data_IF_154410600970
#
_entry.id   IF_154410600970
#
_cell.length_a   1.000
_cell.length_b   1.000
_cell.length_c   1.000
_cell.angle_alpha   90.00
_cell.angle_beta   90.00
_cell.angle_gamma   90.00
#
_symmetry.space_group_name_H-M   'P 1'
#
loop_
_entity.id
_entity.type
_entity.pdbx_description
1 polymer ?
#
# COMPACT_ATOMS: atom_id res chain seq x y z
N UNK A 1 15.32 6.59 -7.98
CA UNK A 1 15.69 5.44 -7.35
C UNK A 1 14.68 4.59 -6.86
N UNK A 2 13.98 3.92 -7.24
CA UNK A 2 12.64 2.85 -7.08
C UNK A 2 13.03 2.03 -5.77
N UNK A 3 12.51 2.81 -4.68
CA UNK A 3 12.34 2.36 -3.27
C UNK A 3 11.62 1.08 -3.24
N UNK A 4 11.90 -0.01 -2.78
CA UNK A 4 11.41 -1.27 -2.07
C UNK A 4 10.24 -1.04 -1.52
N UNK A 5 8.97 -1.73 -2.26
CA UNK A 5 8.16 -1.75 -1.30
C UNK A 5 7.69 -3.56 -0.77
N UNK A 6 8.78 -3.77 0.05
CA UNK A 6 8.27 -5.28 0.39
C UNK A 6 7.28 -5.34 1.82
N UNK A 7 6.57 -6.47 0.91
CA UNK A 7 5.35 -6.84 1.96
C UNK A 7 5.55 -8.32 2.85
N UNK A 8 5.80 -7.95 4.23
CA UNK A 8 5.91 -9.11 4.87
C UNK A 8 4.86 -9.29 5.84
N UNK A 9 4.45 -10.68 6.24
CA UNK A 9 3.55 -11.36 6.89
C UNK A 9 4.24 -10.97 8.47
N UNK A 10 3.23 -10.59 9.72
CA UNK A 10 3.87 -10.59 11.35
C UNK A 10 3.00 -10.46 11.81
N UNK A 11 3.05 -11.88 12.55
CA UNK A 11 2.09 -12.39 13.97
C UNK A 11 1.54 -11.15 14.66
N UNK A 12 0.25 -11.04 14.67
CA UNK A 12 0.12 -10.05 15.98
C UNK A 12 -1.24 -11.03 16.73
N UNK A 13 -1.44 -10.78 18.65
CA UNK A 13 -1.49 -11.75 18.89
C UNK A 13 -3.35 -11.20 18.74
N UNK A 14 -3.79 -10.31 18.27
CA UNK A 14 -5.08 -10.35 18.31
C UNK A 14 -5.77 -10.23 17.25
N UNK A 15 -5.13 -10.19 15.85
CA UNK A 15 -4.97 -9.69 14.72
C UNK A 15 -5.06 -11.40 13.72
N UNK A 16 -4.04 -11.70 14.41
CA UNK A 16 -3.30 -12.94 13.89
C UNK A 16 -2.22 -12.29 12.62
N UNK A 17 -1.95 -12.46 11.48
CA UNK A 17 -0.90 -12.55 10.17
C UNK A 17 -1.68 -10.90 9.60
N UNK A 18 -0.43 -9.94 10.20
CA UNK A 18 -0.64 -8.61 9.12
C UNK A 18 0.56 -8.44 8.20
N UNK A 19 -0.14 -7.98 7.07
CA UNK A 19 0.80 -7.47 6.01
C UNK A 19 1.43 -6.17 6.18
N UNK A 20 2.74 -6.04 6.01
CA UNK A 20 3.89 -4.88 6.52
C UNK A 20 4.15 -4.24 5.51
N UNK A 21 3.65 -3.54 5.07
CA UNK A 21 3.90 -2.52 4.04
C UNK A 21 5.26 -1.52 4.44
N UNK A 22 6.70 -1.58 4.03
CA UNK A 22 7.62 -0.78 4.30
C UNK A 22 8.13 -0.08 2.69
N UNK A 23 8.47 0.91 2.96
CA UNK A 23 8.59 1.96 1.50
C UNK A 23 9.64 2.76 1.93
N UNK A 24 10.70 3.22 1.92
CA UNK A 24 12.09 3.61 2.16
C UNK A 24 12.22 4.17 3.51
N UNK A 25 12.05 5.43 3.68
CA UNK A 25 11.75 6.13 5.04
C UNK A 25 10.44 6.20 5.75
N UNK A 26 9.78 5.22 5.10
CA UNK A 26 7.99 5.89 4.93
C UNK A 26 8.03 4.87 6.12
N UNK A 27 7.23 5.09 7.57
CA UNK A 27 6.81 4.69 8.84
C UNK A 27 5.93 3.32 7.85
N UNK A 28 6.50 2.26 8.72
CA UNK A 28 5.71 0.77 8.11
C UNK A 28 4.00 0.93 8.27
N UNK A 29 3.08 0.34 7.80
CA UNK A 29 1.68 0.22 7.49
C UNK A 29 1.42 -1.14 7.72
N UNK A 30 0.20 -1.76 8.50
CA UNK A 30 -0.15 -2.67 9.10
C UNK A 30 -1.35 -2.88 8.54
N UNK A 31 -1.53 -4.12 7.68
CA UNK A 31 -3.08 -4.58 7.20
C UNK A 31 -3.05 -5.90 7.55
N UNK A 32 -4.80 -6.04 7.88
CA UNK A 32 -5.12 -7.68 8.33
C UNK A 32 -5.32 -7.79 6.55
N UNK A 33 -5.50 -8.83 6.90
CA UNK A 33 -5.73 -9.30 5.76
C UNK A 33 -6.87 -9.11 4.40
N UNK A 34 -8.29 -8.44 5.19
CA UNK A 34 -9.16 -7.91 4.56
C UNK A 34 -8.78 -6.89 4.01
N UNK A 35 -7.42 -5.84 5.29
CA UNK A 35 -7.39 -4.22 4.25
C UNK A 35 -6.52 -4.57 3.52
N UNK A 36 -5.60 -5.61 3.11
CA UNK A 36 -4.68 -6.02 1.89
C UNK A 36 -5.57 -6.39 0.99
N UNK A 37 -6.24 -6.60 0.84
CA UNK A 37 -7.43 -6.97 -0.32
C UNK A 37 -8.55 -5.87 -0.94
N UNK A 38 -8.81 -4.79 0.26
CA UNK A 38 -8.97 -3.87 -0.01
C UNK A 38 -8.31 -2.80 -1.02
N UNK A 39 -6.84 -2.76 -0.53
CA UNK A 39 -5.75 -1.88 -0.85
C UNK A 39 -5.47 -2.22 -2.12
N UNK A 40 -5.36 -4.13 -2.31
CA UNK A 40 -4.91 -4.50 -3.41
C UNK A 40 -5.89 -4.22 -4.72
N UNK A 41 -7.23 -4.24 -4.77
CA UNK A 41 -8.36 -4.20 -5.61
C UNK A 41 -8.09 -2.29 -6.07
N UNK A 42 -8.23 -1.37 -5.18
CA UNK A 42 -7.54 -0.16 -5.46
C UNK A 42 -6.55 0.22 -5.97
N UNK A 43 -5.58 -0.18 -5.54
CA UNK A 43 -4.25 -0.11 -6.63
C UNK A 43 -4.10 -0.58 -7.76
N UNK A 44 -4.69 -1.89 -8.01
CA UNK A 44 -5.30 -2.56 -9.41
C UNK A 44 -6.10 -1.42 -10.46
N UNK A 45 -6.79 -1.10 -9.47
CA UNK A 45 -8.21 -0.35 -10.04
C UNK A 45 -7.30 1.08 -10.94
N UNK A 46 -6.76 1.50 -9.98
CA UNK A 46 -5.97 2.61 -10.30
C UNK A 46 -4.83 2.45 -11.87
N UNK A 47 -4.19 1.35 -11.51
CA UNK A 47 -3.23 1.12 -11.99
C UNK A 47 -3.38 0.71 -13.80
N UNK A 48 -4.93 -0.06 -13.54
CA UNK A 48 -5.15 -0.10 -14.91
C UNK A 48 -6.23 0.75 -15.81
N UNK A 49 -6.46 1.71 -15.00
CA UNK A 49 -7.76 3.05 -15.51
C UNK A 49 -8.83 2.78 -15.45
N UNK A 50 -9.09 1.99 -14.13
CA UNK A 50 -10.29 1.37 -14.49
C UNK A 50 -11.42 2.15 -13.25
N UNK A 51 -10.62 3.13 -12.43
CA UNK A 51 -10.62 4.34 -11.86
C UNK A 51 -9.96 5.27 -12.20
N UNK A 52 -11.04 6.50 -11.79
CA UNK A 52 -10.68 7.84 -12.08
C UNK A 52 -10.58 8.40 -10.92
N UNK A 53 -10.07 7.89 -9.87
CA UNK A 53 -9.50 8.20 -8.18
C UNK A 53 -8.34 8.93 -8.29
N UNK A 54 -8.19 9.85 -7.77
CA UNK A 54 -7.17 10.52 -7.49
C UNK A 54 -5.87 10.10 -6.29
N UNK A 55 -6.88 9.88 -5.59
CA UNK A 55 -6.60 9.86 -4.34
C UNK A 55 -6.99 8.25 -3.82
N UNK A 56 -6.04 7.89 -2.91
CA UNK A 56 -6.26 5.95 -2.09
C UNK A 56 -5.81 6.56 -0.92
N UNK A 57 -7.02 6.15 0.37
CA UNK A 57 -7.15 6.40 1.54
C UNK A 57 -7.17 5.43 2.00
N UNK A 58 -6.33 5.16 3.57
CA UNK A 58 -7.18 4.05 4.38
C UNK A 58 -6.15 4.46 5.72
N UNK A 59 -6.61 4.35 6.85
CA UNK A 59 -6.55 3.94 8.28
C UNK A 59 -6.74 2.62 8.57
N UNK A 60 -5.57 1.71 8.65
CA UNK A 60 -5.40 0.35 9.24
C UNK A 60 -5.76 0.49 10.55
N UNK A 61 -6.56 -0.46 10.80
CA UNK A 61 -6.75 -1.12 12.12
C UNK A 61 -5.66 -0.75 12.98
N UNK A 62 -5.15 -1.95 12.67
CA UNK A 62 -3.58 -2.74 12.98
C UNK A 62 -2.22 -1.75 12.79
N UNK A 63 -2.86 -0.45 12.21
CA UNK A 63 -0.95 0.65 12.08
C UNK A 63 -1.60 1.57 12.74
N UNK A 64 -0.68 2.15 12.98
CA UNK A 64 -0.34 3.55 13.74
C UNK A 64 0.19 4.47 12.66
N UNK A 65 -0.28 4.26 11.38
CA UNK A 65 -0.02 4.96 10.66
C UNK A 65 -1.01 4.93 9.55
N UNK A 66 -1.32 6.04 8.45
CA UNK A 66 -2.34 5.69 7.16
C UNK A 66 -1.73 5.29 6.20
N UNK A 67 -2.31 4.54 5.07
CA UNK A 67 -2.19 4.79 3.80
C UNK A 67 -2.30 5.60 3.50
N UNK A 68 -1.61 6.83 2.78
CA UNK A 68 -1.98 7.96 1.98
C UNK A 68 -1.45 7.52 0.52
N UNK A 69 -2.19 7.96 -0.73
CA UNK A 69 -0.92 7.65 -1.86
C UNK A 69 -2.00 8.63 -2.76
N UNK A 70 -1.19 9.60 -4.08
CA UNK A 70 -2.01 10.32 -4.40
C UNK A 70 -1.53 9.92 -6.01
N UNK A 71 -2.72 9.65 -7.09
CA UNK A 71 -2.29 9.13 -8.43
C UNK A 71 -2.00 10.21 -9.31
N UNK A 72 -0.81 9.72 -9.97
CA UNK A 72 -0.23 10.79 -11.08
C UNK A 72 -0.16 9.84 -12.45
N UNK A 73 0.28 10.57 -13.16
CA UNK A 73 0.11 9.71 -14.50
C UNK A 73 1.12 8.96 -14.58
N UNK A 74 2.29 9.32 -14.05
CA UNK A 74 3.48 7.74 -14.03
C UNK A 74 3.62 7.09 -13.08
N UNK A 75 2.28 6.78 -12.34
CA UNK A 75 2.11 5.94 -10.93
C UNK A 75 1.49 6.77 -9.89
N UNK A 76 1.57 6.07 -8.41
CA UNK A 76 1.39 6.84 -7.29
C UNK A 76 2.05 7.30 -6.56
N UNK A 77 2.09 8.25 -6.07
CA UNK A 77 3.12 8.76 -4.61
C UNK A 77 2.26 8.77 -3.34
N UNK A 78 3.36 7.98 -2.53
CA UNK A 78 2.97 7.39 -1.52
C UNK A 78 3.21 8.83 -0.46
N UNK A 79 2.39 9.07 0.55
CA UNK A 79 2.96 10.21 1.66
C UNK A 79 2.68 9.40 2.75
N UNK A 80 3.76 10.14 3.61
CA UNK A 80 3.26 9.95 5.55
C UNK A 80 3.94 11.19 5.64
N UNK A 81 3.03 11.99 6.89
CA UNK A 81 3.69 12.98 7.93
C UNK A 81 5.26 12.99 7.90
N UNK A 82 5.93 14.01 7.78
CA UNK A 82 7.15 14.40 7.98
C UNK A 82 8.28 13.47 7.25
N UNK A 83 7.92 12.34 6.53
CA UNK A 83 8.16 11.70 5.07
C UNK A 83 8.71 12.42 3.74
N UNK A 84 9.92 12.67 2.83
CA UNK A 84 9.91 12.76 1.62
C UNK A 84 8.76 11.70 0.85
N UNK A 85 7.76 12.55 -0.29
CA UNK A 85 7.19 11.99 -0.97
C UNK A 85 7.91 10.65 -1.96
N UNK A 86 7.15 9.55 -2.20
CA UNK A 86 8.01 8.48 -2.95
C UNK A 86 6.47 7.97 -3.97
N UNK A 87 7.44 8.36 -4.86
CA UNK A 87 6.95 7.64 -6.02
C UNK A 87 7.08 5.69 -6.65
N UNK A 88 6.08 5.56 -6.47
CA UNK A 88 5.81 4.27 -6.83
C UNK A 88 5.41 3.99 -8.66
N UNK A 89 6.44 3.75 -9.70
CA UNK A 89 5.69 3.55 -10.61
C UNK A 89 4.41 2.58 -11.17
N UNK A 90 4.22 2.88 -12.30
CA UNK A 90 2.87 1.76 -12.46
C UNK A 90 3.26 0.39 -12.58
N UNK A 91 4.60 0.27 -12.57
CA UNK A 91 5.26 -1.36 -12.28
C UNK A 91 5.26 -1.27 -10.92
N UNK A 92 5.72 -1.14 -10.36
CA UNK A 92 6.06 -0.73 -8.54
C UNK A 92 4.41 -1.58 -8.26
N UNK A 93 3.41 -0.17 -8.65
CA UNK A 93 2.30 -0.06 -8.21
C UNK A 93 1.70 -1.58 -8.35
N UNK A 94 1.59 -2.04 -9.68
CA UNK A 94 1.05 -3.25 -9.34
C UNK A 94 1.81 -4.62 -9.23
N UNK A 95 3.10 -3.93 -8.23
CA UNK A 95 3.70 -5.28 -8.13
C UNK A 95 3.25 -5.44 -6.32
N UNK A 96 3.07 -4.12 -5.68
CA UNK A 96 2.73 -3.63 -4.83
C UNK A 96 1.16 -4.27 -4.54
N UNK A 97 0.33 -3.90 -5.18
CA UNK A 97 -1.03 -4.71 -5.37
C UNK A 97 -0.95 -6.33 -5.78
N UNK A 98 -0.06 -6.87 -6.15
CA UNK A 98 -0.19 -8.62 -6.10
C UNK A 98 0.03 -9.02 -4.68
N UNK A 99 1.38 -8.11 -4.23
CA UNK A 99 1.67 -8.77 -3.07
C UNK A 99 0.46 -8.42 -1.66
N UNK A 100 0.20 -8.09 -2.00
CA UNK A 100 -1.29 -7.59 -1.48
C UNK A 100 -2.58 -8.87 -1.45
N UNK A 101 -2.78 -8.50 -2.81
CA UNK A 101 -4.05 -9.39 -3.10
C UNK A 101 -3.13 -11.02 -2.72
N UNK A 102 -1.77 -11.66 -3.26
CA UNK A 102 -1.53 -13.16 -3.02
C UNK A 102 -1.53 -13.35 -0.79
N UNK A 103 -1.39 -12.07 -0.58
CA UNK A 103 -1.30 -12.08 1.23
C UNK A 103 -2.83 -12.20 1.43
N UNK A 104 -3.95 -11.68 1.14
CA UNK A 104 -5.25 -11.83 1.42
C UNK A 104 -5.59 -12.79 1.25
N UNK A 105 -5.10 -13.71 0.34
CA UNK A 105 -6.08 -14.88 0.01
C UNK A 105 -6.95 -15.05 -1.48
#
# INVERSE_FOLDING_TARGET
MSQIVEVAATEHRAFGALATISAGDHPPRRLTRQEAGILSRALTAVAEGASAERQIFMSPIASDHEFEAEVRDDGVTLRAAGCADILLDWTQTRILAAALAEFAG
#
